data_IF_051367434821
#
_entry.id   IF_051367434821
#
_cell.length_a   1.000
_cell.length_b   1.000
_cell.length_c   1.000
_cell.angle_alpha   90.00
_cell.angle_beta   90.00
_cell.angle_gamma   90.00
#
_symmetry.space_group_name_H-M   'P 1'
#
loop_
_entity.id
_entity.type
_entity.pdbx_description
1 polymer ?
#
# COMPACT_ATOMS: atom_id res chain seq x y z
N UNK A 1 14.20 6.68 0.34
CA UNK A 1 14.27 7.38 1.47
C UNK A 1 14.35 5.61 1.72
N UNK A 2 15.01 4.62 2.32
CA UNK A 2 14.71 3.69 2.69
C UNK A 2 14.36 3.20 4.21
N UNK A 3 12.78 2.98 3.83
CA UNK A 3 12.25 2.52 5.46
C UNK A 3 12.36 1.22 5.75
N UNK A 4 12.69 0.69 7.20
CA UNK A 4 12.75 -0.74 7.70
C UNK A 4 12.38 -0.70 9.18
N UNK A 5 12.06 -1.56 9.71
CA UNK A 5 11.73 -1.62 11.61
C UNK A 5 11.65 -3.26 11.67
N UNK A 6 11.59 -3.76 12.53
CA UNK A 6 11.67 -5.28 13.25
C UNK A 6 10.04 -5.33 13.03
N UNK A 7 10.05 -6.65 12.36
CA UNK A 7 9.09 -7.44 12.38
C UNK A 7 7.94 -7.93 13.37
N UNK A 8 6.58 -7.33 13.98
CA UNK A 8 6.02 -7.82 15.28
C UNK A 8 4.96 -8.17 14.79
N UNK A 9 4.95 -9.85 14.90
CA UNK A 9 3.55 -10.80 13.54
C UNK A 9 2.01 -10.15 14.49
N UNK A 10 2.02 -9.77 15.63
CA UNK A 10 0.96 -9.20 16.59
C UNK A 10 0.35 -7.98 16.51
N UNK A 11 1.39 -7.18 15.78
CA UNK A 11 1.12 -6.00 15.41
C UNK A 11 -0.01 -5.81 14.30
N UNK A 12 -1.58 -4.96 14.51
CA UNK A 12 -2.23 -4.62 13.63
C UNK A 12 -1.89 -4.67 12.28
N UNK A 13 -0.80 -3.24 12.29
CA UNK A 13 0.23 -3.13 11.18
C UNK A 13 1.62 -3.07 11.48
N UNK A 14 2.28 -3.50 10.52
CA UNK A 14 3.90 -3.47 10.72
C UNK A 14 4.55 -2.39 10.95
N UNK A 15 5.96 -2.15 11.61
CA UNK A 15 6.24 -0.79 12.18
C UNK A 15 6.93 -0.08 10.83
N UNK A 16 7.31 -0.81 9.78
CA UNK A 16 7.13 -0.61 8.33
C UNK A 16 6.49 0.05 7.73
N UNK A 17 5.65 -0.60 7.34
CA UNK A 17 4.60 -0.18 6.84
C UNK A 17 3.92 1.16 7.12
N UNK A 18 3.63 1.73 8.71
CA UNK A 18 3.55 2.50 9.59
C UNK A 18 4.44 3.84 9.31
N UNK A 19 5.33 3.55 9.24
CA UNK A 19 6.19 4.57 8.93
C UNK A 19 6.29 5.01 7.34
N UNK A 20 5.70 4.08 6.45
CA UNK A 20 5.89 4.38 4.90
C UNK A 20 4.48 5.14 4.46
N UNK A 21 3.23 4.84 5.53
CA UNK A 21 2.17 5.66 5.08
C UNK A 21 2.41 6.90 5.95
N UNK A 22 3.32 7.51 6.88
CA UNK A 22 3.75 8.67 7.20
C UNK A 22 4.35 9.55 6.40
N UNK A 23 5.41 8.77 6.19
CA UNK A 23 6.39 9.03 5.16
C UNK A 23 5.49 9.92 3.51
N UNK A 24 4.04 8.70 3.29
CA UNK A 24 3.12 8.96 1.96
C UNK A 24 2.87 10.04 2.56
N UNK A 25 2.13 10.26 3.91
CA UNK A 25 0.62 11.27 4.19
C UNK A 25 1.64 12.80 4.09
N UNK A 26 2.62 12.87 4.42
CA UNK A 26 3.69 14.09 4.78
C UNK A 26 3.85 14.46 2.89
N UNK A 27 4.49 13.44 2.14
CA UNK A 27 4.87 13.81 1.16
C UNK A 27 3.28 14.34 0.13
N UNK A 28 2.49 13.81 0.41
CA UNK A 28 0.81 14.04 -0.28
C UNK A 28 0.25 15.25 -0.03
N UNK A 29 0.53 15.79 1.67
CA UNK A 29 0.10 17.07 1.93
C UNK A 29 -1.44 16.51 2.78
N UNK A 30 -1.38 15.10 2.99
CA UNK A 30 -2.43 14.40 3.44
C UNK A 30 -2.43 14.56 4.89
N UNK A 31 -3.48 15.19 6.05
CA UNK A 31 -3.56 15.34 7.28
C UNK A 31 -4.21 14.45 8.19
N UNK A 32 -4.41 13.91 9.33
CA UNK A 32 -4.55 13.20 10.12
C UNK A 32 -5.99 13.71 10.42
N UNK A 33 -6.82 14.69 9.52
CA UNK A 33 -7.74 15.37 10.10
C UNK A 33 -9.20 14.34 9.93
N UNK A 34 -10.13 14.37 11.02
CA UNK A 34 -11.39 13.62 10.77
C UNK A 34 -12.41 14.85 10.07
N UNK A 35 -11.87 15.22 8.91
CA UNK A 35 -12.59 16.24 8.31
C UNK A 35 -13.16 15.58 7.03
N UNK A 36 -14.45 15.09 6.88
CA UNK A 36 -15.44 15.77 5.86
C UNK A 36 -15.03 15.56 4.30
N UNK A 37 -15.96 14.49 3.83
CA UNK A 37 -15.40 14.46 2.13
C UNK A 37 -15.36 15.30 1.18
N UNK A 38 -14.66 14.92 0.42
CA UNK A 38 -14.41 16.08 -0.97
C UNK A 38 -13.04 17.49 -0.69
N UNK A 39 -11.88 16.78 0.16
CA UNK A 39 -10.52 17.44 0.05
C UNK A 39 -10.19 16.79 -1.31
N UNK A 40 -10.19 17.85 -2.42
CA UNK A 40 -9.50 17.92 -3.79
C UNK A 40 -7.94 16.85 -3.80
N UNK A 41 -7.99 15.71 -3.60
CA UNK A 41 -6.74 14.65 -4.11
C UNK A 41 -6.53 14.44 -5.60
N UNK A 42 -6.34 16.08 -5.62
CA UNK A 42 -5.97 16.31 -7.22
C UNK A 42 -4.44 15.66 -7.12
N UNK A 43 -4.84 14.30 -7.75
CA UNK A 43 -3.98 13.88 -8.75
C UNK A 43 -2.21 13.85 -8.81
N UNK A 44 -1.42 13.72 -7.71
CA UNK A 44 -0.41 13.60 -7.60
C UNK A 44 -0.16 11.78 -8.28
N UNK A 45 0.30 11.35 -9.29
CA UNK A 45 -0.02 10.00 -9.48
C UNK A 45 1.60 9.01 -8.43
N UNK A 46 0.51 8.71 -7.53
CA UNK A 46 1.18 7.98 -6.41
C UNK A 46 1.31 6.29 -6.68
N UNK A 47 2.61 6.10 -7.08
CA UNK A 47 2.92 4.61 -7.35
C UNK A 47 3.53 3.84 -6.35
N UNK A 48 2.84 3.09 -5.56
CA UNK A 48 3.22 2.10 -4.67
C UNK A 48 3.89 1.13 -5.10
N UNK A 49 5.28 0.40 -4.78
CA UNK A 49 6.07 -0.56 -5.37
C UNK A 49 6.38 -1.31 -4.25
N UNK A 50 5.32 -2.81 -4.35
CA UNK A 50 6.13 -3.60 -3.06
C UNK A 50 6.91 -5.00 -3.92
N UNK A 51 8.12 -5.07 -3.53
CA UNK A 51 9.20 -6.52 -3.59
C UNK A 51 8.75 -7.40 -2.52
N UNK A 52 7.89 -8.47 -3.61
CA UNK A 52 7.95 -9.69 -2.32
C UNK A 52 8.23 -11.11 -2.75
N UNK A 53 9.12 -11.95 -2.11
CA UNK A 53 9.45 -13.03 -3.06
C UNK A 53 8.21 -13.82 -3.96
N UNK A 54 8.47 -14.43 -4.59
CA UNK A 54 7.54 -15.06 -5.29
C UNK A 54 6.38 -16.24 -4.88
N UNK A 55 7.09 -17.23 -3.76
CA UNK A 55 6.49 -17.67 -3.33
C UNK A 55 5.08 -17.17 -2.17
N UNK A 56 5.32 -15.98 -2.10
CA UNK A 56 3.71 -14.94 -1.23
C UNK A 56 3.38 -14.72 -2.20
N UNK A 57 3.38 -14.00 -3.33
CA UNK A 57 3.13 -13.55 -4.54
C UNK A 57 1.60 -14.04 -4.69
N UNK A 58 1.51 -15.42 -4.87
CA UNK A 58 0.74 -16.46 -5.19
C UNK A 58 -0.51 -16.07 -4.58
N UNK A 59 -0.17 -16.33 -3.09
CA UNK A 59 -0.88 -15.96 -2.07
C UNK A 59 -1.80 -14.46 -2.38
N UNK A 60 -1.46 -13.68 -2.36
CA UNK A 60 -1.80 -12.21 -2.95
C UNK A 60 -2.40 -12.20 -4.01
N UNK A 61 -2.61 -12.75 -5.33
CA UNK A 61 -2.95 -13.05 -6.45
C UNK A 61 -4.46 -13.12 -6.48
N UNK A 62 -4.57 -14.55 -5.48
CA UNK A 62 -5.12 -15.92 -4.75
C UNK A 62 -5.95 -16.43 -5.98
N UNK A 63 -7.36 -16.99 -5.80
CA UNK A 63 -7.46 -18.29 -6.67
C UNK A 63 -7.75 -17.31 -8.34
N UNK A 64 -8.10 -17.34 -9.19
CA UNK A 64 -8.28 -16.83 -10.49
C UNK A 64 -7.59 -15.25 -10.84
N UNK A 65 -6.64 -14.95 -9.86
CA UNK A 65 -6.39 -13.50 -9.08
C UNK A 65 -7.83 -12.77 -8.96
N UNK A 66 -8.98 -13.53 -8.08
CA UNK A 66 -10.06 -12.50 -7.12
C UNK A 66 -9.13 -11.51 -6.47
N UNK A 67 -8.55 -12.14 -5.40
CA UNK A 67 -8.11 -11.05 -4.66
C UNK A 67 -7.05 -10.03 -4.90
N UNK A 68 -5.88 -10.22 -6.14
CA UNK A 68 -5.82 -8.93 -6.57
C UNK A 68 -6.51 -8.02 -6.92
N UNK A 69 -7.39 -8.36 -7.82
CA UNK A 69 -8.59 -7.44 -8.22
C UNK A 69 -8.99 -6.62 -7.54
N UNK A 70 -9.97 -7.46 -6.26
CA UNK A 70 -10.24 -6.64 -5.21
C UNK A 70 -9.44 -6.05 -4.11
N UNK A 71 -8.25 -6.31 -4.57
CA UNK A 71 -7.47 -5.26 -4.11
C UNK A 71 -6.88 -4.12 -4.64
N UNK A 72 -7.21 -4.06 -6.24
CA UNK A 72 -6.85 -3.14 -7.15
C UNK A 72 -8.43 -2.28 -6.80
N UNK A 73 -9.75 -2.47 -7.14
CA UNK A 73 -10.83 -2.11 -7.08
C UNK A 73 -10.91 -1.06 -5.76
N UNK A 74 -10.48 -1.99 -4.68
CA UNK A 74 -10.52 -0.84 -3.28
C UNK A 74 -9.77 -0.26 -2.81
N UNK A 75 -8.35 -0.41 -3.63
CA UNK A 75 -7.31 0.83 -3.29
C UNK A 75 -7.44 1.68 -4.46
N UNK A 76 -7.98 1.34 -5.74
CA UNK A 76 -7.64 2.58 -6.95
C UNK A 76 -6.12 2.34 -7.27
N UNK A 77 -5.42 1.36 -6.56
CA UNK A 77 -3.93 1.47 -7.21
C UNK A 77 -3.46 0.82 -8.19
N UNK A 78 -2.39 1.21 -8.86
CA UNK A 78 -2.33 0.15 -10.47
C UNK A 78 -1.43 -0.93 -9.84
N UNK A 79 -1.50 -1.92 -9.74
CA UNK A 79 -0.80 -2.81 -9.34
C UNK A 79 -0.36 -3.87 -10.86
N UNK A 80 1.08 -4.19 -10.68
CA UNK A 80 1.89 -4.73 -12.10
C UNK A 80 2.50 -6.20 -10.97
N UNK A 81 2.21 -7.34 -11.64
CA UNK A 81 3.27 -8.30 -11.39
C UNK A 81 4.51 -8.48 -11.65
N UNK A 82 5.71 -8.05 -11.48
CA UNK A 82 6.69 -8.30 -11.78
C UNK A 82 7.61 -10.10 -11.67
N UNK A 83 7.66 -10.21 -12.97
CA UNK A 83 8.12 -11.85 -12.72
C UNK A 83 9.65 -11.88 -13.33
N UNK A 84 10.69 -11.91 -12.20
CA UNK A 84 11.98 -12.50 -12.47
C UNK A 84 12.31 -13.33 -13.49
#
# INVERSE_FOLDING_TARGET
VLVYGKEEPDAKMSPAMDAALRVFKRVTGLTDGEGDGTSSVASLPCSFRMLIASSQAISLIGKQGTLIKSIQENSGAHMRVLSA
#
